data_IF_362356625866
#
_entry.id   IF_362356625866
#
_cell.length_a   1.000
_cell.length_b   1.000
_cell.length_c   1.000
_cell.angle_alpha   90.00
_cell.angle_beta   90.00
_cell.angle_gamma   90.00
#
_symmetry.space_group_name_H-M   'P 1'
#
loop_
_entity.id
_entity.type
_entity.pdbx_description
1 polymer ?
#
# COMPACT_ATOMS: atom_id res chain seq x y z
N UNK A 1 -14.76 11.35 -5.73
CA UNK A 1 -14.28 10.07 -6.24
C UNK A 1 -13.15 10.66 -7.14
N UNK A 2 -11.93 10.82 -6.15
CA UNK A 2 -10.88 10.91 -6.88
C UNK A 2 -10.42 9.60 -7.93
N UNK A 3 -10.53 10.01 -9.19
CA UNK A 3 -9.77 8.89 -10.03
C UNK A 3 -8.34 8.66 -9.81
N UNK A 4 -7.58 7.74 -9.49
CA UNK A 4 -6.18 7.67 -9.51
C UNK A 4 -6.09 7.49 -11.02
N UNK A 5 -5.31 8.89 -11.69
CA UNK A 5 -5.17 8.53 -12.72
C UNK A 5 -4.20 7.14 -13.12
N UNK A 6 -3.79 6.56 -14.11
CA UNK A 6 -2.92 5.99 -14.40
C UNK A 6 -1.27 6.21 -14.40
N UNK A 7 -1.25 7.50 -14.57
CA UNK A 7 0.24 7.99 -14.17
C UNK A 7 0.31 8.09 -12.73
N UNK A 8 -0.19 8.22 -11.79
CA UNK A 8 -0.61 8.00 -10.07
C UNK A 8 0.09 6.88 -10.03
N UNK A 9 -0.97 5.47 -10.98
CA UNK A 9 -0.37 3.99 -10.45
C UNK A 9 0.80 3.78 -10.83
N UNK A 10 1.32 4.06 -12.15
CA UNK A 10 2.33 3.89 -12.45
C UNK A 10 3.95 4.48 -11.98
N UNK A 11 3.11 5.92 -11.24
CA UNK A 11 4.47 6.61 -10.78
C UNK A 11 4.56 5.77 -9.21
N UNK A 12 3.47 5.09 -8.62
CA UNK A 12 3.88 4.85 -7.68
C UNK A 12 4.35 3.24 -7.69
N UNK A 13 4.61 2.57 -9.29
CA UNK A 13 5.34 1.23 -9.77
C UNK A 13 6.90 2.05 -9.83
N UNK A 14 6.54 3.12 -10.51
CA UNK A 14 8.38 3.86 -11.09
C UNK A 14 9.55 4.21 -9.59
N UNK A 15 9.50 2.99 -8.61
CA UNK A 15 10.69 3.49 -7.93
C UNK A 15 12.23 4.05 -8.64
N UNK A 16 12.29 5.34 -8.52
CA UNK A 16 13.40 6.26 -9.15
C UNK A 16 13.99 6.22 -10.49
N UNK A 17 14.12 7.40 -11.12
CA UNK A 17 15.47 8.27 -11.29
C UNK A 17 15.09 9.62 -10.63
N UNK A 18 16.29 10.17 -10.12
CA UNK A 18 16.26 11.27 -9.67
C UNK A 18 16.00 12.49 -10.68
N UNK A 19 15.99 14.06 -10.30
CA UNK A 19 14.88 14.29 -8.99
C UNK A 19 13.29 14.34 -9.70
N UNK A 20 12.76 14.21 -8.86
CA UNK A 20 11.58 15.00 -8.18
C UNK A 20 11.35 13.60 -6.88
N UNK A 21 10.92 14.04 -6.36
CA UNK A 21 10.40 13.73 -4.96
C UNK A 21 9.59 12.19 -5.06
N UNK A 22 9.83 11.31 -4.43
CA UNK A 22 9.13 9.74 -4.49
C UNK A 22 7.96 10.30 -4.46
N UNK A 23 7.02 9.33 -5.64
CA UNK A 23 5.53 9.95 -5.73
C UNK A 23 4.70 9.77 -4.62
N UNK A 24 5.37 9.02 -3.35
CA UNK A 24 3.96 8.71 -2.32
C UNK A 24 4.73 9.97 -1.21
N UNK A 25 4.98 10.75 -1.59
CA UNK A 25 5.12 12.27 -0.74
C UNK A 25 4.48 13.01 -0.63
N UNK A 26 3.94 13.18 -1.88
CA UNK A 26 2.88 14.31 -2.12
C UNK A 26 1.18 13.64 -1.78
N UNK A 27 0.72 12.77 -1.66
CA UNK A 27 -0.20 12.18 -0.87
C UNK A 27 0.37 12.31 0.80
N UNK A 28 1.23 12.16 1.11
CA UNK A 28 1.52 12.32 2.47
C UNK A 28 1.67 13.64 3.20
N UNK A 29 2.08 14.27 2.32
CA UNK A 29 1.92 15.58 1.98
C UNK A 29 1.01 16.61 2.69
N UNK A 30 0.18 16.26 1.87
CA UNK A 30 -1.40 16.68 1.21
C UNK A 30 -2.32 16.25 2.49
N UNK A 31 -2.10 14.74 3.06
CA UNK A 31 -2.44 14.46 4.50
C UNK A 31 -1.91 15.31 5.81
N UNK A 32 -0.83 15.26 5.87
CA UNK A 32 -0.23 15.56 7.17
C UNK A 32 -1.04 17.29 6.86
N UNK A 33 -0.93 18.14 5.81
CA UNK A 33 -1.40 19.70 5.69
C UNK A 33 -3.09 19.87 5.91
N UNK A 34 -3.54 18.91 5.29
CA UNK A 34 -5.09 18.72 6.22
C UNK A 34 -5.18 18.42 7.73
N UNK A 35 -4.80 17.97 7.93
CA UNK A 35 -4.62 17.45 9.95
C UNK A 35 -4.22 18.33 10.49
N UNK A 36 -3.02 19.08 9.60
CA UNK A 36 -2.24 20.46 10.52
C UNK A 36 -3.30 21.32 10.75
N UNK A 37 -3.99 21.87 9.15
CA UNK A 37 -4.88 22.95 9.85
C UNK A 37 -6.02 22.35 10.68
N UNK A 38 -6.49 21.31 10.77
CA UNK A 38 -7.39 21.18 11.38
C UNK A 38 -7.08 21.05 12.47
N UNK A 39 -6.10 20.77 13.02
CA UNK A 39 -5.84 21.13 14.45
C UNK A 39 -5.52 22.50 14.49
N UNK A 40 -4.88 23.14 14.13
CA UNK A 40 -4.24 24.49 14.08
C UNK A 40 -5.74 25.36 14.47
N UNK A 41 -6.89 24.93 13.52
CA UNK A 41 -8.30 25.88 13.59
C UNK A 41 -9.02 25.69 14.91
N UNK A 42 -8.86 23.86 15.51
CA UNK A 42 -9.39 23.47 16.78
C UNK A 42 -8.59 23.99 17.99
N UNK A 43 -7.26 24.56 18.20
CA UNK A 43 -6.42 25.51 18.63
C UNK A 43 -6.67 26.76 18.53
N UNK A 44 -6.82 27.04 17.55
CA UNK A 44 -7.14 28.91 17.72
C UNK A 44 -8.77 29.06 17.56
N UNK A 45 -9.68 28.39 18.26
CA UNK A 45 -11.27 28.42 17.54
C UNK A 45 -11.45 29.00 16.36
N UNK A 46 -10.65 28.98 15.71
CA UNK A 46 -10.63 30.06 14.38
C UNK A 46 -11.27 28.85 13.35
N UNK A 47 -11.93 29.83 12.24
CA UNK A 47 -12.40 28.98 10.86
C UNK A 47 -11.28 28.25 10.49
N UNK A 48 -11.39 27.16 9.95
CA UNK A 48 -10.61 25.94 8.89
C UNK A 48 -10.02 26.86 7.67
N UNK A 49 -8.83 27.30 7.71
CA UNK A 49 -7.98 27.73 6.41
C UNK A 49 -7.85 26.89 5.57
N UNK A 50 -8.47 27.08 4.34
CA UNK A 50 -8.80 26.31 3.07
C UNK A 50 -7.17 27.09 1.68
N UNK A 51 -6.33 27.80 2.45
CA UNK A 51 -5.83 28.46 1.75
C UNK A 51 -4.68 27.75 1.56
N UNK A 52 -4.11 27.78 -0.12
CA UNK A 52 -2.66 26.92 -0.45
C UNK A 52 -1.58 27.11 0.07
N UNK A 53 -0.97 26.30 0.24
CA UNK A 53 0.31 26.24 1.14
C UNK A 53 1.37 28.00 0.35
N UNK A 54 2.08 28.02 1.33
CA UNK A 54 2.90 29.33 0.62
C UNK A 54 4.28 28.35 0.40
N UNK A 55 5.44 28.69 -0.45
CA UNK A 55 6.41 28.95 -1.31
C UNK A 55 7.70 28.09 0.41
N UNK A 56 7.49 28.74 1.28
CA UNK A 56 7.91 28.27 2.73
C UNK A 56 7.52 27.40 3.27
N UNK A 57 6.15 27.21 3.81
CA UNK A 57 5.66 26.04 4.63
C UNK A 57 5.59 24.69 3.33
N UNK A 58 5.74 24.48 1.67
CA UNK A 58 5.87 23.47 1.42
C UNK A 58 7.10 22.91 1.35
N UNK A 59 8.21 24.04 1.05
CA UNK A 59 9.92 23.59 1.07
C UNK A 59 10.09 23.23 2.41
N UNK A 60 9.33 23.83 4.02
CA UNK A 60 9.47 23.22 4.89
C UNK A 60 8.85 21.39 5.22
N UNK A 61 7.74 21.48 4.73
CA UNK A 61 7.60 20.20 4.54
C UNK A 61 8.13 18.95 3.66
N UNK A 62 8.83 19.65 2.93
CA UNK A 62 9.15 18.31 1.76
C UNK A 62 10.88 18.59 2.52
N UNK A 63 11.10 19.27 2.86
CA UNK A 63 12.27 19.16 3.59
C UNK A 63 12.56 18.32 5.08
N UNK A 64 10.87 18.20 5.57
CA UNK A 64 10.75 17.31 6.86
C UNK A 64 10.72 16.27 6.49
N UNK A 65 9.80 15.79 5.24
CA UNK A 65 9.22 14.74 4.62
C UNK A 65 10.73 13.80 4.44
N UNK A 66 11.63 14.54 3.25
CA UNK A 66 12.73 13.80 2.79
C UNK A 66 13.97 13.05 3.94
N UNK A 67 13.41 13.95 5.07
CA UNK A 67 14.54 13.23 6.07
C UNK A 67 13.95 12.17 6.57
N UNK A 68 13.08 11.48 6.28
CA UNK A 68 12.69 9.81 6.40
C UNK A 68 12.95 8.76 5.40
N UNK A 69 13.56 7.20 6.03
CA UNK A 69 13.79 6.25 5.40
C UNK A 69 12.43 6.23 4.17
N UNK A 70 12.69 5.75 2.83
CA UNK A 70 11.87 5.35 2.39
C UNK A 70 11.02 4.57 2.66
N UNK A 71 11.37 3.58 3.53
CA UNK A 71 10.26 2.69 4.53
C UNK A 71 9.53 3.21 5.68
N UNK A 72 10.11 4.12 6.07
CA UNK A 72 9.38 4.68 6.87
C UNK A 72 8.18 5.58 6.07
N UNK A 73 8.36 6.29 5.64
CA UNK A 73 7.24 7.44 4.63
C UNK A 73 6.28 5.90 3.97
N UNK A 74 6.86 5.35 3.29
CA UNK A 74 5.76 3.98 3.31
C UNK A 74 5.25 3.03 4.01
N UNK A 75 5.82 3.22 5.40
CA UNK A 75 5.09 2.43 6.40
C UNK A 75 3.75 3.81 7.11
N UNK A 76 4.15 4.85 7.13
CA UNK A 76 3.32 6.20 7.36
C UNK A 76 2.14 6.19 6.65
N UNK A 77 2.28 6.20 5.40
CA UNK A 77 1.29 6.17 4.31
C UNK A 77 0.34 5.21 4.09
N UNK A 78 0.82 4.08 4.40
CA UNK A 78 0.18 2.56 4.36
C UNK A 78 -1.43 3.05 5.68
N UNK A 79 -0.73 3.35 6.51
CA UNK A 79 -1.63 3.74 8.44
C UNK A 79 -2.58 5.04 7.16
N UNK A 80 -2.73 5.31 6.40
CA UNK A 80 -3.62 6.75 6.07
C UNK A 80 -5.17 5.46 5.21
N UNK A 81 -4.55 4.62 5.07
CA UNK A 81 -5.88 3.52 4.13
C UNK A 81 -6.16 2.54 5.29
N UNK A 82 -7.99 1.99 5.10
CA UNK A 82 -8.08 1.29 5.91
C UNK A 82 -7.11 -0.14 5.38
N UNK A 83 -7.19 -1.16 6.54
CA UNK A 83 -6.99 -2.32 6.63
C UNK A 83 -7.15 -2.72 5.66
N UNK A 84 -8.58 -3.42 4.59
CA UNK A 84 -9.14 -3.54 3.57
C UNK A 84 -8.41 -3.20 2.92
N UNK A 85 -8.23 -1.69 2.44
CA UNK A 85 -8.05 -0.60 0.84
C UNK A 85 -6.42 -1.02 1.26
N UNK A 86 -5.58 -1.27 2.11
CA UNK A 86 -3.95 -1.69 2.01
C UNK A 86 -3.95 -3.11 1.49
N UNK A 87 -4.92 -4.37 1.85
CA UNK A 87 -5.07 -5.47 1.31
C UNK A 87 -5.91 -5.45 -0.34
N UNK A 88 -6.13 -4.59 -0.57
CA UNK A 88 -6.65 -4.16 -2.09
C UNK A 88 -5.37 -4.16 -2.92
N UNK A 89 -4.44 -3.09 -2.14
CA UNK A 89 -3.26 -2.70 -2.79
C UNK A 89 -2.28 -3.86 -2.61
N UNK A 90 -2.03 -4.56 -1.76
CA UNK A 90 -1.40 -5.66 -1.94
C UNK A 90 -1.89 -6.74 -3.12
N UNK A 91 -3.13 -7.29 -3.07
CA UNK A 91 -3.57 -8.09 -4.22
C UNK A 91 -3.02 -7.47 -5.69
N UNK A 92 -2.82 -6.19 -5.65
CA UNK A 92 -2.67 -5.77 -7.28
C UNK A 92 -0.91 -5.99 -7.09
N UNK A 93 -0.25 -5.66 -6.34
CA UNK A 93 1.43 -5.54 -6.08
C UNK A 93 1.74 -7.19 -6.14
N UNK A 94 1.01 -8.11 -5.45
CA UNK A 94 1.09 -9.81 -5.33
C UNK A 94 0.89 -10.33 -7.12
N UNK A 95 -0.31 -9.62 -7.65
CA UNK A 95 -0.50 -10.25 -9.11
C UNK A 95 0.68 -9.32 -10.13
N UNK A 96 1.12 -8.11 -9.88
CA UNK A 96 2.25 -7.30 -10.29
C UNK A 96 3.36 -8.10 -10.52
N UNK A 97 4.21 -8.32 -9.11
CA UNK A 97 5.47 -9.53 -8.83
C UNK A 97 4.84 -10.83 -9.27
N UNK A 98 3.92 -11.39 -9.70
CA UNK A 98 4.06 -12.92 -9.80
C UNK A 98 3.84 -12.69 -11.52
N UNK A 99 3.58 -11.29 -12.78
CA UNK A 99 3.88 -11.19 -13.75
C UNK A 99 5.45 -11.28 -13.68
N UNK A 100 5.78 -10.57 -12.79
CA UNK A 100 7.49 -9.65 -13.30
C UNK A 100 8.34 -10.76 -12.90
N UNK A 101 8.22 -11.89 -11.93
CA UNK A 101 8.71 -12.68 -11.79
C UNK A 101 8.81 -13.62 -13.04
N UNK A 102 7.42 -14.55 -13.40
CA UNK A 102 7.02 -15.21 -14.59
C UNK A 102 8.02 -14.03 -15.99
N UNK A 103 7.85 -12.93 -15.90
CA UNK A 103 9.09 -12.05 -17.19
C UNK A 103 10.19 -12.34 -16.70
N UNK A 104 10.46 -12.26 -15.92
CA UNK A 104 12.00 -12.73 -15.12
C UNK A 104 12.62 -13.93 -15.49
N UNK A 105 11.90 -14.92 -15.23
CA UNK A 105 12.71 -16.31 -15.52
C UNK A 105 12.38 -16.93 -16.98
N UNK A 106 11.27 -16.13 -17.73
CA UNK A 106 11.56 -16.61 -19.06
C UNK A 106 12.64 -15.80 -19.90
N UNK A 107 13.04 -14.58 -19.71
CA UNK A 107 14.02 -13.94 -19.87
C UNK A 107 15.85 -14.03 -19.41
N UNK A 108 15.12 -14.72 -18.54
CA UNK A 108 16.62 -15.01 -17.78
C UNK A 108 17.87 -15.13 -18.07
N UNK A 109 17.43 -16.66 -19.33
CA UNK A 109 18.57 -17.41 -20.16
C UNK A 109 18.78 -16.56 -20.89
N UNK A 110 18.18 -15.45 -21.17
CA UNK A 110 17.81 -14.36 -22.39
C UNK A 110 19.68 -13.71 -22.62
N UNK A 111 19.82 -13.32 -21.06
CA UNK A 111 20.56 -12.56 -20.24
C UNK A 111 21.62 -12.65 -19.65
N UNK A 112 21.77 -14.17 -19.50
CA UNK A 112 22.56 -14.93 -18.53
C UNK A 112 23.91 -14.77 -19.06
N UNK A 113 24.91 -14.79 -18.08
CA UNK A 113 26.72 -14.72 -18.15
C UNK A 113 26.74 -16.16 -19.36
N UNK A 114 26.33 -17.03 -18.47
CA UNK A 114 26.80 -18.35 -19.09
C UNK A 114 25.86 -18.27 -20.85
N UNK A 115 25.33 -17.69 -21.50
CA UNK A 115 24.74 -17.88 -22.45
C UNK A 115 25.35 -17.64 -24.26
N UNK A 116 25.78 -18.69 -25.12
CA UNK A 116 26.73 -19.03 -25.90
C UNK A 116 27.32 -17.76 -26.53
N UNK A 117 26.26 -16.56 -26.93
CA UNK A 117 26.55 -15.36 -27.56
C UNK A 117 27.43 -14.74 -26.64
N UNK A 118 27.51 -14.75 -25.69
CA UNK A 118 28.68 -13.18 -24.85
C UNK A 118 29.94 -13.88 -24.59
N UNK A 119 30.24 -15.11 -25.08
CA UNK A 119 31.71 -15.77 -24.81
C UNK A 119 32.47 -15.20 -23.98
N UNK A 120 31.72 -15.13 -23.03
CA UNK A 120 33.10 -14.82 -21.85
C UNK A 120 33.16 -13.30 -21.88
N UNK A 121 32.96 -12.24 -22.37
CA UNK A 121 33.11 -11.19 -22.33
C UNK A 121 31.73 -10.48 -22.56
N UNK A 122 31.42 -9.94 -20.97
CA UNK A 122 30.20 -9.12 -20.60
C UNK A 122 30.71 -7.73 -20.28
N UNK A 123 30.22 -6.94 -21.22
CA UNK A 123 30.31 -5.60 -21.01
C UNK A 123 29.97 -5.15 -19.06
N UNK A 124 30.75 -4.45 -18.56
CA UNK A 124 30.36 -4.14 -17.38
C UNK A 124 29.21 -3.40 -16.99
N UNK A 125 28.60 -3.86 -16.58
CA UNK A 125 26.75 -3.47 -15.85
C UNK A 125 27.55 -1.70 -15.94
N UNK A 126 26.73 -1.02 -16.50
CA UNK A 126 26.59 0.39 -16.91
C UNK A 126 26.20 1.05 -15.27
N UNK A 127 27.16 2.49 -14.92
CA UNK A 127 26.47 2.94 -13.94
C UNK A 127 25.01 3.25 -13.75
N UNK A 128 24.19 3.19 -12.61
CA UNK A 128 22.67 2.92 -13.21
C UNK A 128 21.77 1.97 -13.53
N UNK A 129 22.60 0.79 -13.98
CA UNK A 129 21.76 -0.28 -14.22
C UNK A 129 21.06 -0.91 -12.98
N UNK A 130 19.36 -0.80 -13.51
CA UNK A 130 18.13 -0.91 -12.25
C UNK A 130 18.47 -2.95 -11.74
N UNK A 131 19.10 -2.90 -10.06
CA UNK A 131 18.67 -4.15 -9.95
C UNK A 131 17.11 -4.38 -9.84
N UNK A 132 16.62 -5.42 -10.69
CA UNK A 132 15.39 -5.46 -10.67
C UNK A 132 14.91 -7.07 -9.61
N UNK A 133 15.88 -7.54 -9.30
CA UNK A 133 16.10 -8.35 -7.91
C UNK A 133 15.41 -7.45 -6.64
N UNK A 134 15.71 -6.58 -6.52
CA UNK A 134 15.74 -5.66 -4.88
C UNK A 134 14.74 -4.61 -5.07
N UNK A 135 14.09 -4.70 -6.24
CA UNK A 135 12.92 -3.65 -5.99
C UNK A 135 11.28 -4.00 -5.80
N UNK A 136 11.14 -5.71 -5.52
CA UNK A 136 9.95 -6.37 -5.88
C UNK A 136 10.21 -7.26 -4.33
N UNK A 137 11.22 -7.04 -3.46
CA UNK A 137 11.00 -7.01 -2.27
C UNK A 137 10.79 -6.04 -1.71
N UNK A 138 10.76 -4.55 -1.58
CA UNK A 138 10.26 -3.58 -1.05
C UNK A 138 8.80 -3.07 -0.23
N UNK A 139 7.86 -3.56 -1.23
CA UNK A 139 6.24 -3.72 -0.28
C UNK A 139 6.23 -5.10 0.63
N UNK A 140 6.12 -5.89 -0.14
CA UNK A 140 6.15 -7.32 0.70
C UNK A 140 7.11 -7.77 2.21
N UNK A 141 8.46 -7.16 1.77
CA UNK A 141 9.09 -7.79 2.85
C UNK A 141 9.22 -6.61 3.85
N UNK A 142 9.36 -5.41 3.48
CA UNK A 142 9.90 -3.83 4.45
C UNK A 142 8.36 -3.25 4.97
N UNK A 143 7.34 -3.78 4.12
CA UNK A 143 5.99 -2.17 4.17
C UNK A 143 5.10 -3.22 4.79
N UNK A 144 4.80 -4.79 4.29
CA UNK A 144 3.86 -5.21 4.54
C UNK A 144 4.34 -6.59 5.23
N UNK A 145 5.46 -6.87 5.56
CA UNK A 145 6.12 -7.76 6.03
C UNK A 145 6.12 -7.93 7.76
N UNK A 146 6.51 -9.10 7.86
CA UNK A 146 5.94 -9.77 10.02
C UNK A 146 6.79 -8.28 10.38
N UNK A 147 8.01 -7.77 10.31
CA UNK A 147 8.98 -7.25 10.63
C UNK A 147 8.30 -5.55 10.63
N UNK A 148 7.79 -4.89 10.11
CA UNK A 148 7.14 -3.73 9.83
C UNK A 148 5.84 -3.88 10.81
N UNK A 149 5.09 -4.95 10.42
CA UNK A 149 3.50 -5.05 11.23
C UNK A 149 4.04 -5.30 12.80
N UNK A 150 5.34 -5.67 13.31
CA UNK A 150 5.64 -6.18 14.77
C UNK A 150 6.01 -4.77 14.96
N UNK A 151 7.21 -4.02 14.72
CA UNK A 151 7.80 -2.84 14.67
C UNK A 151 6.38 -1.62 14.88
N UNK A 152 5.81 -1.18 13.93
CA UNK A 152 4.28 -0.89 13.66
C UNK A 152 3.43 -0.92 15.31
N UNK A 153 3.56 -2.06 15.97
CA UNK A 153 2.67 -2.37 16.83
C UNK A 153 3.60 -2.08 18.44
N UNK A 154 4.55 -1.99 18.12
CA UNK A 154 5.66 -2.19 19.48
C UNK A 154 5.82 -0.78 19.88
N UNK A 155 5.87 -0.01 18.78
CA UNK A 155 6.30 1.74 18.75
C UNK A 155 4.74 2.22 19.27
N UNK A 156 3.83 2.02 18.87
CA UNK A 156 2.70 2.86 18.75
C UNK A 156 1.29 1.71 18.58
N UNK A 157 0.60 1.30 19.51
CA UNK A 157 -0.52 1.17 19.40
C UNK A 157 -1.91 2.08 19.13
N UNK A 158 -1.78 1.89 17.93
CA UNK A 158 -3.03 2.94 16.99
C UNK A 158 -4.08 2.26 17.75
N UNK A 159 -4.87 3.66 18.01
CA UNK A 159 -6.25 3.19 17.92
C UNK A 159 -7.33 1.72 17.15
N UNK A 160 -6.79 1.84 15.80
CA UNK A 160 -6.90 0.18 15.39
C UNK A 160 -6.52 -0.88 15.82
N UNK A 161 -5.36 -1.18 16.18
CA UNK A 161 -4.83 -2.12 17.41
C UNK A 161 -5.73 -2.56 18.59
N UNK A 162 -6.56 -1.04 18.77
CA UNK A 162 -7.20 -1.06 20.14
C UNK A 162 -8.97 -1.51 19.55
N UNK A 163 -9.11 -1.24 19.08
CA UNK A 163 -10.62 -1.61 17.98
C UNK A 163 -10.55 -3.30 17.75
N UNK A 164 -9.28 -3.62 17.67
CA UNK A 164 -9.50 -5.19 17.02
C UNK A 164 -9.14 -5.88 18.21
N UNK A 165 -8.16 -5.75 19.46
CA UNK A 165 -8.18 -6.20 21.02
C UNK A 165 -9.51 -5.89 21.07
N UNK A 166 -10.46 -5.01 21.00
CA UNK A 166 -11.84 -4.83 21.75
C UNK A 166 -13.08 -6.02 20.97
N UNK A 167 -12.33 -6.48 19.54
CA UNK A 167 -13.24 -6.82 18.38
C UNK A 167 -14.41 -5.67 17.89
N UNK A 168 -14.40 -4.88 17.93
CA UNK A 168 -15.45 -3.85 17.53
C UNK A 168 -16.38 -4.49 16.60
N UNK A 169 -17.35 -4.29 16.45
CA UNK A 169 -18.50 -4.87 15.61
C UNK A 169 -17.94 -4.16 14.21
N UNK A 170 -17.80 -5.14 12.61
CA UNK A 170 -17.14 -4.65 11.83
C UNK A 170 -18.52 -5.24 10.38
N UNK A 171 -19.53 -5.20 10.96
CA UNK A 171 -20.74 -6.30 9.76
C UNK A 171 -20.84 -5.86 8.62
N UNK A 172 -21.01 -6.35 7.30
CA UNK A 172 -20.80 -5.67 6.10
C UNK A 172 -22.12 -5.29 5.79
N UNK A 173 -22.22 -3.66 5.24
CA UNK A 173 -23.18 -2.94 4.97
C UNK A 173 -24.19 -3.08 3.19
N UNK A 174 -23.52 -4.22 2.50
CA UNK A 174 -23.31 -3.59 1.30
C UNK A 174 -22.15 -3.36 0.47
N UNK A 175 -22.34 -3.37 -0.91
CA UNK A 175 -21.32 -2.88 -1.94
C UNK A 175 -21.50 -1.47 -2.34
N UNK A 176 -22.85 -0.55 -1.59
CA UNK A 176 -23.08 0.53 -2.02
C UNK A 176 -22.23 1.72 -1.84
N UNK A 177 -22.53 2.76 -2.43
CA UNK A 177 -21.98 4.11 -1.92
C UNK A 177 -20.99 4.11 -0.93
N UNK A 178 -19.85 4.97 -0.72
CA UNK A 178 -18.50 5.12 0.48
C UNK A 178 -19.21 6.01 1.80
N UNK A 179 -18.85 5.57 2.65
CA UNK A 179 -19.61 6.26 4.12
C UNK A 179 -18.63 7.70 3.64
N UNK A 180 -19.06 8.65 4.55
CA UNK A 180 -18.54 10.07 4.10
C UNK A 180 -17.00 9.93 5.31
N UNK A 181 -16.43 8.86 5.31
CA UNK A 181 -15.36 8.18 5.93
C UNK A 181 -14.25 7.48 5.44
N UNK A 182 -14.74 7.05 4.01
CA UNK A 182 -13.90 6.05 3.22
C UNK A 182 -14.90 4.89 2.79
N UNK A 183 -14.24 3.66 2.04
CA UNK A 183 -14.72 3.24 1.53
C UNK A 183 -15.43 2.17 1.98
N UNK A 184 -16.80 1.41 2.31
CA UNK A 184 -17.13 0.70 3.43
C UNK A 184 -16.39 -0.69 2.82
N UNK A 185 -15.87 -2.02 4.28
CA UNK A 185 -15.41 -2.90 4.04
C UNK A 185 -16.19 -4.26 3.42
N UNK A 186 -14.98 -4.71 2.13
CA UNK A 186 -15.85 -5.40 1.21
C UNK A 186 -16.15 -6.65 2.03
N UNK A 187 -17.20 -7.96 1.86
CA UNK A 187 -17.88 -8.90 1.83
C UNK A 187 -16.57 -9.70 2.41
N UNK A 188 -15.81 -9.96 1.84
CA UNK A 188 -14.76 -11.10 1.58
C UNK A 188 -13.74 -10.55 2.88
N UNK A 189 -13.03 -9.43 3.44
CA UNK A 189 -12.72 -8.91 4.84
C UNK A 189 -13.84 -9.16 5.83
N UNK A 190 -14.71 -8.86 5.53
CA UNK A 190 -16.02 -8.87 6.73
C UNK A 190 -15.94 -10.94 6.93
N UNK A 191 -16.09 -11.25 6.39
CA UNK A 191 -16.22 -12.85 6.00
C UNK A 191 -15.01 -13.35 7.08
N UNK A 192 -13.68 -12.95 6.34
CA UNK A 192 -12.25 -13.30 6.83
C UNK A 192 -11.92 -13.25 8.37
N UNK A 193 -12.65 -12.21 8.64
CA UNK A 193 -12.64 -11.47 10.11
C UNK A 193 -13.92 -11.66 11.22
N UNK A 194 -15.03 -12.62 11.02
CA UNK A 194 -15.69 -13.15 11.23
C UNK A 194 -16.92 -11.83 11.91
N UNK A 195 -16.74 -10.50 10.74
CA UNK A 195 -17.72 -9.60 11.37
C UNK A 195 -16.93 -8.37 12.33
N UNK A 196 -15.75 -8.87 12.66
CA UNK A 196 -15.16 -7.97 13.47
C UNK A 196 -14.05 -7.48 13.32
N UNK A 197 -13.43 -5.83 13.73
CA UNK A 197 -12.68 -4.88 12.68
C UNK A 197 -11.20 -5.36 13.12
N UNK A 198 -10.23 -6.12 12.37
CA UNK A 198 -9.28 -6.16 12.95
C UNK A 198 -8.10 -5.80 11.64
N UNK A 199 -7.08 -5.27 12.19
CA UNK A 199 -6.08 -4.64 11.93
C UNK A 199 -4.58 -5.53 11.08
N UNK A 200 -5.01 -6.68 10.55
CA UNK A 200 -4.15 -7.65 10.20
C UNK A 200 -4.21 -7.54 8.40
N UNK A 201 -2.98 -7.28 8.05
CA UNK A 201 -2.77 -7.16 6.93
C UNK A 201 -0.97 -7.76 6.51
N UNK A 202 -1.44 -7.61 5.15
CA UNK A 202 0.00 -8.13 4.42
C UNK A 202 0.34 -9.25 5.59
N UNK A 203 1.64 -9.87 5.72
CA UNK A 203 2.05 -10.71 6.29
C UNK A 203 0.89 -12.04 6.93
N UNK A 204 -0.01 -11.69 7.45
CA UNK A 204 -1.70 -12.74 7.98
C UNK A 204 -2.07 -12.70 7.69
N UNK A 205 -2.03 -12.32 6.30
CA UNK A 205 -3.41 -12.97 4.80
C UNK A 205 -2.36 -13.76 3.95
N UNK A 206 -2.78 -14.78 3.38
CA UNK A 206 -2.05 -15.73 2.59
C UNK A 206 -2.19 -15.01 1.26
N UNK A 207 -1.03 -15.46 0.78
CA UNK A 207 -0.65 -15.35 -0.80
C UNK A 207 -1.70 -15.98 -1.78
N UNK A 208 -2.21 -16.89 -0.91
CA UNK A 208 -3.10 -17.83 -2.01
C UNK A 208 -4.62 -17.46 -2.26
N UNK A 209 -4.71 -16.63 -1.69
CA UNK A 209 -6.13 -15.33 -1.22
C UNK A 209 -5.62 -14.41 -1.96
N UNK A 210 -4.55 -14.02 -1.90
CA UNK A 210 -4.49 -12.58 -2.67
C UNK A 210 -3.88 -12.61 -3.74
N UNK A 211 -3.25 -13.92 -5.03
CA UNK A 211 -3.54 -14.05 -6.16
C UNK A 211 -4.94 -13.78 -6.97
N UNK A 212 -6.06 -14.38 -6.37
CA UNK A 212 -7.40 -14.19 -6.48
C UNK A 212 -7.92 -12.65 -6.36
N UNK A 213 -7.19 -12.01 -5.54
CA UNK A 213 -7.46 -10.63 -5.33
C UNK A 213 -9.10 -10.20 -4.75
N UNK A 214 -9.04 -11.27 -3.47
CA UNK A 214 -10.25 -11.81 -2.49
C UNK A 214 -11.11 -10.24 -2.17
N UNK A 215 -10.50 -9.26 -1.47
CA UNK A 215 -11.32 -7.54 -1.00
C UNK A 215 -11.55 -7.04 -2.31
N UNK A 216 -11.13 -7.25 -3.55
CA UNK A 216 -11.69 -6.78 -5.20
C UNK A 216 -12.98 -7.05 -5.48
N UNK A 217 -13.79 -8.36 -5.01
CA UNK A 217 -14.94 -8.53 -5.94
C UNK A 217 -15.89 -8.12 -5.10
N UNK A 218 -17.15 -7.42 -5.51
CA UNK A 218 -18.38 -7.63 -4.91
C UNK A 218 -19.13 -8.89 -4.39
N UNK A 219 -19.94 -8.92 -3.72
CA UNK A 219 -20.57 -9.20 -2.68
C UNK A 219 -21.63 -10.74 -3.76
N UNK A 220 -22.13 -9.95 -4.87
CA UNK A 220 -22.86 -11.31 -5.83
C UNK A 220 -21.84 -11.89 -6.34
N UNK A 221 -20.65 -11.35 -6.92
CA UNK A 221 -19.60 -12.17 -7.41
C UNK A 221 -19.13 -13.42 -6.67
N UNK A 222 -18.85 -12.91 -4.95
CA UNK A 222 -18.14 -13.86 -4.20
C UNK A 222 -19.18 -14.87 -3.66
N UNK A 223 -20.81 -14.59 -4.11
CA UNK A 223 -21.59 -15.55 -3.91
C UNK A 223 -21.85 -16.38 -4.88
N UNK A 224 -21.90 -16.08 -6.51
CA UNK A 224 -21.76 -16.73 -7.43
C UNK A 224 -20.83 -17.75 -7.93
N UNK A 225 -19.55 -17.51 -7.56
CA UNK A 225 -18.11 -18.49 -7.55
C UNK A 225 -17.75 -19.06 -6.47
N UNK A 226 -18.62 -19.26 -5.16
CA UNK A 226 -18.44 -19.83 -4.38
C UNK A 226 -17.21 -19.15 -3.18
N UNK A 227 -16.77 -18.21 -3.43
CA UNK A 227 -15.63 -17.60 -2.46
C UNK A 227 -15.35 -17.42 -1.48
N UNK A 228 -16.97 -17.34 -0.82
CA UNK A 228 -17.32 -17.58 0.45
C UNK A 228 -17.07 -18.55 0.92
N UNK A 229 -17.14 -19.60 0.83
CA UNK A 229 -17.22 -20.97 1.61
C UNK A 229 -15.36 -20.90 1.30
N UNK A 230 -14.58 -20.84 0.83
CA UNK A 230 -13.09 -20.63 0.57
C UNK A 230 -12.44 -19.50 1.70
N UNK A 231 -13.54 -18.52 2.13
CA UNK A 231 -12.95 -17.35 2.94
C UNK A 231 -13.58 -17.85 4.36
N UNK A 232 -14.37 -18.59 4.04
CA UNK A 232 -15.02 -18.79 5.88
C UNK A 232 -14.17 -20.31 6.24
N UNK A 233 -13.09 -20.85 5.99
CA UNK A 233 -12.12 -22.06 5.80
C UNK A 233 -10.69 -21.21 6.45
N UNK A 234 -10.54 -20.32 5.80
CA UNK A 234 -9.31 -19.22 6.39
C UNK A 234 -9.88 -19.07 8.16
#
# INVERSE_FOLDING_TARGET
>A
MKRLAEDEAVGMVAFFPPPPPPPIVKPLAQHYTGRALANLASETEGPQSHELLSNTEETRLMRALLGFQSVDILKIFICIFKPWEVEEIACIYTFAKEKYDQIFRDIRWDVHEGKPKFEGQRPPTPEGTFDLDNSCSFLEDEALGEVAQFQRRQERLSDRDQKRQRRDPLPFKGDGEPEANGLRPPLAWTLMWRGTYSNLYGYYVQDVIRCWGYVMWDAARLERTGAKEVLARQ
#
